data_IF_548162696510
#
_entry.id   IF_548162696510
#
_cell.length_a   1.000
_cell.length_b   1.000
_cell.length_c   1.000
_cell.angle_alpha   90.00
_cell.angle_beta   90.00
_cell.angle_gamma   90.00
#
_symmetry.space_group_name_H-M   'P 1'
#
loop_
_entity.id
_entity.type
_entity.pdbx_description
1 polymer ?
#
# COMPACT_ATOMS: atom_id res chain seq x y z
N UNK A 1 -4.53 -4.59 -30.76
CA UNK A 1 -5.47 -4.78 -29.71
C UNK A 1 -4.71 -4.45 -28.34
N UNK A 2 -5.07 -3.10 -28.54
CA UNK A 2 -4.57 -1.95 -27.12
C UNK A 2 -5.22 -2.67 -25.71
N UNK A 3 -4.17 -3.04 -25.08
CA UNK A 3 -4.66 -4.01 -23.55
C UNK A 3 -4.97 -1.90 -22.84
N UNK A 4 -6.02 -1.80 -22.98
CA UNK A 4 -6.73 -0.70 -21.92
C UNK A 4 -5.27 -1.19 -20.68
N UNK A 5 -4.58 -0.60 -20.19
CA UNK A 5 -4.11 -0.08 -19.26
C UNK A 5 -5.59 0.06 -17.99
N UNK A 6 -5.37 -0.97 -16.61
CA UNK A 6 -6.42 -0.55 -15.90
C UNK A 6 -6.08 0.60 -15.36
N UNK A 7 -6.25 1.37 -14.81
CA UNK A 7 -5.72 2.71 -14.78
C UNK A 7 -5.61 2.14 -13.05
N UNK A 8 -4.92 2.44 -12.58
CA UNK A 8 -4.43 1.83 -11.03
C UNK A 8 -4.27 3.33 -10.65
N UNK A 9 -5.73 2.81 -9.15
CA UNK A 9 -6.42 4.25 -8.61
C UNK A 9 -5.64 4.92 -7.54
N UNK A 10 -4.49 5.14 -7.71
CA UNK A 10 -3.42 5.42 -6.67
C UNK A 10 -3.86 6.89 -6.92
N UNK A 11 -4.06 7.48 -5.82
CA UNK A 11 -3.99 9.16 -5.41
C UNK A 11 -2.73 9.90 -5.59
N UNK A 12 -3.01 10.45 -7.27
CA UNK A 12 -1.92 11.56 -7.20
C UNK A 12 -2.23 12.65 -7.15
N UNK A 13 -1.36 13.58 -6.47
CA UNK A 13 -1.65 14.94 -6.79
C UNK A 13 -1.43 15.51 -7.51
N UNK A 14 -2.95 16.34 -8.13
CA UNK A 14 -2.99 17.13 -9.22
C UNK A 14 -2.44 18.33 -9.36
N UNK A 15 -2.11 19.14 -7.84
CA UNK A 15 -1.69 20.40 -7.95
C UNK A 15 -0.64 20.74 -8.05
N UNK A 16 -0.21 21.11 -9.02
CA UNK A 16 1.56 21.71 -9.35
C UNK A 16 1.37 23.29 -8.23
N UNK A 17 2.41 22.86 -7.64
CA UNK A 17 2.65 24.10 -6.20
C UNK A 17 2.73 25.52 -6.63
N UNK A 18 2.85 26.06 -8.11
CA UNK A 18 3.31 27.19 -8.43
C UNK A 18 2.51 27.84 -9.02
N UNK A 19 1.31 27.86 -8.91
CA UNK A 19 0.18 28.74 -9.17
C UNK A 19 -0.10 29.24 -7.74
N UNK A 20 0.70 30.27 -6.85
CA UNK A 20 0.31 31.12 -6.24
C UNK A 20 0.05 31.10 -4.71
N UNK A 21 1.06 30.85 -3.90
CA UNK A 21 1.65 31.57 -2.59
C UNK A 21 2.96 30.67 -1.91
N UNK A 22 3.64 31.58 -2.31
CA UNK A 22 4.76 30.79 -1.39
C UNK A 22 4.81 30.33 -0.15
N UNK A 23 4.30 29.03 -0.09
CA UNK A 23 4.50 27.82 1.15
C UNK A 23 5.45 26.60 0.77
N UNK A 24 6.87 27.32 0.98
CA UNK A 24 7.56 25.57 1.09
C UNK A 24 6.74 24.49 2.22
N UNK A 25 6.26 23.95 1.53
CA UNK A 25 4.63 22.82 2.31
C UNK A 25 5.82 22.01 3.16
N UNK A 26 7.67 21.81 3.49
CA UNK A 26 8.23 21.18 4.18
C UNK A 26 7.43 20.67 5.47
N UNK A 27 6.43 19.58 5.82
CA UNK A 27 6.22 19.29 6.91
C UNK A 27 4.64 18.78 7.45
N UNK A 28 3.83 18.92 6.40
CA UNK A 28 2.22 18.98 6.53
C UNK A 28 2.20 17.47 5.76
N UNK A 29 2.11 16.66 6.67
CA UNK A 29 1.94 14.77 6.41
C UNK A 29 0.18 14.29 5.79
N UNK A 30 -0.45 14.28 4.27
CA UNK A 30 -1.22 14.57 3.86
C UNK A 30 -1.94 13.37 3.89
N UNK A 31 -2.94 12.64 4.49
CA UNK A 31 -4.03 12.08 3.93
C UNK A 31 -3.72 11.58 2.55
N UNK A 32 -4.07 12.64 1.96
CA UNK A 32 -4.30 12.55 0.40
C UNK A 32 -3.22 11.52 -0.25
N UNK A 33 -1.89 11.41 0.00
CA UNK A 33 -0.90 11.17 -0.39
C UNK A 33 -0.69 9.78 -0.35
N UNK A 34 -1.54 9.01 0.91
CA UNK A 34 -1.17 7.39 1.20
C UNK A 34 -2.23 6.80 0.38
N UNK A 35 -2.31 5.91 -0.29
CA UNK A 35 -3.23 4.68 -0.80
C UNK A 35 -2.91 3.51 -0.24
N UNK A 36 -3.86 3.01 0.04
CA UNK A 36 -3.77 1.48 0.22
C UNK A 36 -3.66 0.55 -0.54
N UNK A 37 -3.39 -0.18 -0.82
CA UNK A 37 -2.67 -1.20 -1.79
C UNK A 37 -3.24 -2.72 -0.85
N UNK A 38 -3.86 -3.35 -1.41
CA UNK A 38 -4.34 -4.81 -0.66
C UNK A 38 -4.02 -5.58 -1.73
N UNK A 39 -3.02 -6.85 -1.57
CA UNK A 39 -2.71 -8.04 -1.89
C UNK A 39 -3.11 -9.40 -1.18
N UNK A 40 -3.86 -10.15 -2.11
CA UNK A 40 -4.24 -11.37 -2.06
C UNK A 40 -3.22 -12.37 -2.18
N UNK A 41 -2.72 -13.06 -1.42
CA UNK A 41 -1.60 -13.43 -1.47
C UNK A 41 -1.62 -14.76 -2.04
N UNK A 42 -2.72 -15.44 -2.11
CA UNK A 42 -3.44 -16.73 -2.51
C UNK A 42 -3.23 -16.38 -4.45
N UNK A 43 -4.16 -15.51 -4.48
CA UNK A 43 -4.41 -15.19 -6.25
C UNK A 43 -3.23 -14.82 -6.52
N UNK A 44 -2.19 -14.15 -5.80
CA UNK A 44 -1.56 -13.44 -6.45
C UNK A 44 -1.51 -12.26 -7.33
N UNK A 45 -2.68 -11.49 -6.72
CA UNK A 45 -3.45 -9.93 -7.17
C UNK A 45 -2.83 -8.58 -6.12
N UNK A 46 -2.57 -7.75 -6.50
CA UNK A 46 -2.65 -6.57 -5.85
C UNK A 46 -3.80 -5.21 -6.80
N UNK A 47 -4.32 -4.94 -5.97
CA UNK A 47 -5.25 -3.57 -6.02
C UNK A 47 -5.09 -2.12 -5.01
N UNK A 48 -5.30 -1.36 -5.41
CA UNK A 48 -5.59 0.14 -4.86
C UNK A 48 -7.41 -0.42 -4.33
N UNK A 49 -7.53 -0.17 -3.03
CA UNK A 49 -8.71 -0.03 -2.52
C UNK A 49 -8.97 1.16 -1.26
N UNK A 50 -9.58 2.13 -1.30
CA UNK A 50 -9.43 3.13 -0.61
C UNK A 50 -10.60 3.17 0.80
N UNK A 51 -11.21 1.97 0.56
CA UNK A 51 -12.42 1.57 1.55
C UNK A 51 -11.12 0.66 2.79
N UNK A 52 -10.36 0.69 2.69
CA UNK A 52 -9.24 0.22 3.49
C UNK A 52 -8.70 1.08 4.42
N UNK A 53 -8.58 2.14 4.40
CA UNK A 53 -8.66 3.56 5.23
C UNK A 53 -9.51 3.72 6.12
N UNK A 54 -10.73 3.35 6.66
CA UNK A 54 -12.22 3.70 6.94
C UNK A 54 -12.41 2.03 7.18
N UNK A 55 -11.69 1.11 6.94
CA UNK A 55 -12.14 -0.13 7.55
C UNK A 55 -13.65 -0.98 6.63
N UNK A 56 -13.82 -0.24 5.20
CA UNK A 56 -14.30 -0.61 4.51
C UNK A 56 -14.12 -1.34 2.78
N UNK A 57 -13.04 -1.72 2.91
CA UNK A 57 -12.37 -2.67 2.15
C UNK A 57 -13.34 -3.64 1.72
N UNK A 58 -13.75 -3.84 0.43
CA UNK A 58 -13.89 -5.15 -0.36
C UNK A 58 -13.82 -6.40 0.45
N UNK A 59 -12.41 -6.30 0.97
CA UNK A 59 -12.07 -7.31 1.74
C UNK A 59 -12.46 -7.32 3.14
N UNK A 60 -12.47 -6.04 4.01
CA UNK A 60 -12.91 -5.84 5.15
C UNK A 60 -14.37 -5.96 5.70
N UNK A 61 -15.41 -5.54 4.26
CA UNK A 61 -16.75 -5.57 4.74
C UNK A 61 -17.45 -6.66 5.11
N UNK A 62 -17.99 -6.77 5.84
CA UNK A 62 -18.76 -7.53 6.79
C UNK A 62 -18.15 -8.55 7.64
N UNK A 63 -16.84 -8.67 8.16
CA UNK A 63 -15.99 -9.36 8.44
C UNK A 63 -15.65 -8.72 10.05
N UNK A 64 -16.10 -9.19 11.37
CA UNK A 64 -15.47 -8.68 12.62
C UNK A 64 -14.03 -9.41 12.66
N UNK A 65 -13.21 -8.46 12.30
CA UNK A 65 -11.74 -8.16 13.10
C UNK A 65 -11.55 -8.52 14.40
N UNK A 66 -10.29 -9.79 14.62
CA UNK A 66 -10.26 -10.25 16.22
C UNK A 66 -8.39 -9.32 16.26
N UNK A 67 -7.92 -9.32 17.26
CA UNK A 67 -6.47 -9.15 17.26
C UNK A 67 -5.93 -10.89 17.88
N UNK A 68 -6.59 -11.57 17.05
CA UNK A 68 -6.25 -13.22 17.76
C UNK A 68 -6.38 -14.01 16.56
N UNK A 69 -5.38 -14.49 15.99
CA UNK A 69 -5.15 -15.09 14.72
C UNK A 69 -5.65 -16.60 14.89
N UNK A 70 -5.78 -16.70 16.17
CA UNK A 70 -6.55 -18.08 16.49
C UNK A 70 -8.10 -18.89 16.26
N UNK A 71 -8.59 -17.55 16.30
CA UNK A 71 -10.09 -17.48 15.63
C UNK A 71 -10.42 -17.62 14.35
N UNK A 72 -9.18 -17.31 13.90
CA UNK A 72 -9.74 -17.63 12.01
C UNK A 72 -8.50 -18.79 10.99
N UNK A 73 -8.56 -19.54 11.87
CA UNK A 73 -8.16 -20.78 11.53
C UNK A 73 -8.06 -21.15 9.98
N UNK A 74 -9.18 -20.66 9.22
CA UNK A 74 -9.42 -20.82 7.72
C UNK A 74 -9.00 -19.99 7.17
N UNK A 75 -8.43 -18.51 7.61
CA UNK A 75 -8.65 -17.48 7.24
C UNK A 75 -7.79 -17.40 6.35
N UNK A 76 -7.83 -16.68 4.86
CA UNK A 76 -7.30 -16.68 3.97
C UNK A 76 -6.22 -15.00 4.38
N UNK A 77 -5.12 -15.44 3.71
CA UNK A 77 -3.90 -14.32 3.97
C UNK A 77 -3.99 -13.36 3.16
N UNK A 78 -3.80 -12.00 3.32
CA UNK A 78 -3.62 -10.50 2.55
C UNK A 78 -2.82 -9.65 3.15
N UNK A 79 -2.12 -9.39 2.61
CA UNK A 79 -1.12 -7.83 3.05
C UNK A 79 -1.97 -6.18 2.82
N UNK A 80 -2.14 -5.52 3.90
CA UNK A 80 -2.71 -4.31 3.78
C UNK A 80 -1.27 -3.31 3.88
N UNK A 81 -1.11 -3.11 1.97
CA UNK A 81 0.45 -1.70 2.05
C UNK A 81 -0.41 -0.52 1.97
N UNK A 82 0.67 0.03 2.57
CA UNK A 82 0.43 1.99 2.57
C UNK A 82 1.28 2.45 1.65
N UNK A 83 1.05 2.99 0.70
CA UNK A 83 2.03 3.48 -0.06
C UNK A 83 2.26 5.17 -0.21
N UNK A 84 2.68 5.91 -0.09
CA UNK A 84 2.94 7.13 0.08
C UNK A 84 3.45 7.91 -1.20
N UNK A 85 2.72 8.47 -1.73
CA UNK A 85 3.54 9.23 -3.08
C UNK A 85 3.92 10.60 -2.71
N UNK A 86 4.92 10.78 -3.54
CA UNK A 86 5.36 12.08 -3.35
C UNK A 86 5.86 12.52 -4.67
N UNK A 87 6.36 13.97 -4.65
CA UNK A 87 6.62 14.88 -6.10
C UNK A 87 8.52 14.93 -5.65
N UNK A 88 9.28 14.96 -6.31
CA UNK A 88 10.84 16.09 -6.30
C UNK A 88 10.62 16.48 -7.43
N UNK A 89 11.76 17.23 -7.57
CA UNK A 89 12.42 17.85 -9.05
C UNK A 89 12.00 17.11 -10.39
N UNK A 90 12.45 16.11 -10.14
CA UNK A 90 12.57 14.64 -11.38
C UNK A 90 10.77 14.22 -11.56
N UNK A 91 10.00 14.46 -10.36
CA UNK A 91 9.02 13.51 -10.82
C UNK A 91 8.36 12.92 -9.62
N UNK A 92 7.05 12.44 -9.50
CA UNK A 92 6.21 11.94 -8.80
C UNK A 92 7.41 10.57 -8.13
N UNK A 93 7.38 9.87 -6.95
CA UNK A 93 8.14 8.68 -6.86
C UNK A 93 7.63 8.23 -5.39
N UNK A 94 7.49 7.09 -5.07
CA UNK A 94 6.64 6.30 -3.96
C UNK A 94 8.16 6.72 -2.95
N UNK A 95 7.88 7.15 -1.98
CA UNK A 95 8.28 8.23 -0.63
C UNK A 95 8.28 6.93 0.39
N UNK A 96 7.24 6.50 0.44
CA UNK A 96 7.01 5.54 1.87
C UNK A 96 6.32 4.28 1.44
N UNK A 97 6.91 3.20 1.76
CA UNK A 97 6.04 1.99 1.79
C UNK A 97 5.91 0.80 2.64
N UNK A 98 4.58 0.75 3.39
CA UNK A 98 4.84 -0.31 5.05
C UNK A 98 3.78 -1.16 4.63
N UNK A 99 4.18 -2.32 4.78
CA UNK A 99 3.10 -3.63 4.73
C UNK A 99 2.36 -4.13 6.48
N UNK A 100 1.30 -4.62 6.28
CA UNK A 100 0.86 -4.89 8.18
C UNK A 100 0.06 -6.17 7.44
N UNK A 101 -0.12 -7.19 7.88
CA UNK A 101 -0.52 -8.55 7.41
C UNK A 101 -2.27 -8.13 8.18
N UNK A 102 -2.59 -9.24 7.20
CA UNK A 102 -4.37 -9.26 7.70
C UNK A 102 -4.95 -10.94 7.31
N UNK A 103 -5.41 -11.25 7.75
CA UNK A 103 -6.77 -12.70 7.42
C UNK A 103 -7.71 -12.52 7.56
N UNK A 104 -8.69 -12.96 6.51
CA UNK A 104 -9.86 -13.71 6.64
C UNK A 104 -10.53 -14.22 6.11
N UNK A 105 -11.24 -14.75 7.30
CA UNK A 105 -12.61 -15.97 6.73
C UNK A 105 -14.04 -15.41 6.49
N UNK A 106 -14.36 -15.28 5.44
CA UNK A 106 -15.04 -15.15 4.34
C UNK A 106 -16.64 -15.82 4.80
N UNK A 107 -16.27 -17.28 5.16
CA UNK A 107 -17.33 -18.35 5.46
C UNK A 107 -17.92 -17.94 7.34
N UNK A 108 -16.97 -17.65 8.06
CA UNK A 108 -17.01 -17.45 9.30
C UNK A 108 -16.82 -16.37 10.06
N UNK A 109 -17.33 -15.25 8.65
CA UNK A 109 -17.22 -13.63 8.51
C UNK A 109 -16.19 -13.32 9.46
N UNK A 110 -15.10 -14.01 10.26
CA UNK A 110 -14.21 -13.43 10.91
C UNK A 110 -13.00 -13.08 10.31
N UNK A 111 -11.88 -12.30 10.82
CA UNK A 111 -10.52 -12.13 10.00
C UNK A 111 -9.70 -11.51 11.47
N UNK A 112 -8.72 -11.19 11.22
CA UNK A 112 -7.37 -11.29 11.85
C UNK A 112 -6.77 -10.16 11.25
N UNK A 113 -6.87 -9.00 12.51
CA UNK A 113 -6.08 -7.77 12.36
C UNK A 113 -5.75 -6.94 13.65
N UNK A 114 -4.72 -6.54 13.53
CA UNK A 114 -3.60 -5.83 14.68
C UNK A 114 -4.09 -4.51 14.31
N UNK A 115 -4.89 -3.73 14.79
CA UNK A 115 -5.03 -2.50 14.73
C UNK A 115 -4.11 -1.04 14.61
N UNK A 116 -3.79 -1.32 16.49
CA UNK A 116 -2.71 -0.26 16.77
C UNK A 116 -1.24 -0.71 15.85
N UNK A 117 -1.07 -2.42 14.84
CA UNK A 117 -0.18 -2.09 13.98
C UNK A 117 -0.48 -1.58 12.47
N UNK A 118 -1.45 -1.53 12.56
CA UNK A 118 -1.89 -0.64 10.71
C UNK A 118 -1.95 0.85 11.18
N UNK A 119 -2.27 1.12 12.11
CA UNK A 119 -2.34 2.55 12.43
C UNK A 119 -0.42 3.16 12.55
N UNK A 120 -0.14 2.77 13.06
CA UNK A 120 1.22 2.76 13.55
C UNK A 120 1.84 2.66 11.61
N UNK A 121 1.89 1.59 11.24
CA UNK A 121 2.08 1.36 9.42
C UNK A 121 2.48 2.43 8.25
N UNK A 122 0.76 2.91 8.93
CA UNK A 122 0.34 3.90 8.01
C UNK A 122 0.91 5.88 8.74
N UNK A 123 1.57 5.74 9.92
CA UNK A 123 2.26 6.88 10.47
C UNK A 123 3.78 6.92 9.41
N UNK A 124 4.46 5.52 9.42
CA UNK A 124 5.79 5.26 9.17
C UNK A 124 5.90 5.42 7.88
N UNK A 125 4.60 5.22 6.77
CA UNK A 125 4.58 5.03 5.60
C UNK A 125 4.86 6.90 5.09
N UNK A 126 3.70 7.48 5.68
CA UNK A 126 3.66 8.80 5.65
C UNK A 126 5.21 9.58 5.85
N UNK A 127 6.04 9.17 7.33
CA UNK A 127 6.95 9.57 7.10
C UNK A 127 8.28 9.35 6.43
N UNK A 128 7.73 8.56 5.13
CA UNK A 128 8.64 7.81 3.75
C UNK A 128 9.33 6.96 4.50
N UNK A 129 9.08 6.01 5.61
CA UNK A 129 9.84 4.79 5.83
C UNK A 129 9.19 3.66 4.89
N UNK A 130 10.45 2.77 4.60
CA UNK A 130 10.15 1.60 4.13
C UNK A 130 10.21 0.19 4.33
N UNK A 131 8.97 -0.38 4.93
CA UNK A 131 9.07 -1.40 5.53
C UNK A 131 8.02 -2.60 4.95
N UNK A 132 8.90 -3.54 4.29
CA UNK A 132 8.42 -5.00 3.79
C UNK A 132 9.50 -6.00 4.21
N UNK A 133 9.87 -5.86 4.22
CA UNK A 133 10.95 -7.08 4.67
C UNK A 133 10.73 -8.41 5.31
N UNK A 134 9.51 -8.21 6.00
CA UNK A 134 8.80 -8.98 6.82
C UNK A 134 7.73 -9.69 5.88
N UNK A 135 7.56 -8.96 4.65
CA UNK A 135 6.46 -10.10 3.21
C UNK A 135 7.33 -11.05 2.95
N UNK A 136 6.24 -12.11 2.44
CA UNK A 136 6.98 -13.13 1.79
C UNK A 136 7.46 -12.56 0.34
N UNK A 137 8.53 -13.56 -0.09
CA UNK A 137 8.82 -13.50 -1.18
C UNK A 137 7.78 -12.76 -2.46
N UNK A 138 6.67 -14.12 -2.61
CA UNK A 138 5.37 -14.12 -3.83
C UNK A 138 4.80 -12.63 -3.38
N UNK A 139 4.74 -12.40 -2.51
CA UNK A 139 3.85 -10.93 -2.20
C UNK A 139 4.41 -9.76 -2.25
N UNK A 140 6.32 -9.73 -2.17
CA UNK A 140 7.20 -8.43 -2.39
C UNK A 140 6.96 -8.89 -3.97
N UNK A 141 7.54 -9.54 -5.01
CA UNK A 141 7.34 -9.41 -6.61
C UNK A 141 5.92 -9.36 -6.91
N UNK A 142 4.59 -9.34 -6.04
CA UNK A 142 3.42 -8.76 -6.51
C UNK A 142 3.37 -7.44 -6.49
N UNK A 143 3.97 -6.77 -5.18
CA UNK A 143 3.80 -5.48 -4.86
C UNK A 143 5.24 -4.63 -5.72
N UNK A 144 6.15 -5.19 -6.56
CA UNK A 144 6.88 -4.63 -6.99
C UNK A 144 6.44 -4.63 -8.82
N UNK A 145 5.96 -5.51 -9.05
CA UNK A 145 5.37 -5.41 -10.53
C UNK A 145 3.88 -4.58 -10.67
N UNK A 146 3.08 -4.51 -9.51
CA UNK A 146 2.39 -3.28 -9.75
C UNK A 146 2.35 -2.22 -9.27
N UNK A 147 3.72 -2.25 -8.51
CA UNK A 147 3.60 -0.44 -8.42
C UNK A 147 4.91 -0.09 -9.75
N UNK A 148 5.88 -1.28 -10.76
CA UNK A 148 6.01 -0.67 -12.17
C UNK A 148 5.06 -0.47 -12.60
N UNK A 149 3.47 -1.36 -12.83
CA UNK A 149 2.84 -1.19 -13.80
C UNK A 149 2.17 -0.15 -13.66
N UNK A 150 2.23 0.34 -12.41
CA UNK A 150 1.36 1.94 -12.54
C UNK A 150 2.35 2.98 -12.92
N UNK A 151 3.38 3.33 -12.70
CA UNK A 151 4.43 3.88 -13.45
C UNK A 151 5.80 3.65 -12.97
N UNK A 152 6.72 2.88 -14.26
CA UNK A 152 7.83 2.47 -14.49
C UNK A 152 8.91 3.92 -14.00
N UNK A 153 8.44 4.86 -14.42
CA UNK A 153 9.41 6.43 -14.22
C UNK A 153 9.81 6.67 -12.33
N UNK A 154 8.38 6.27 -12.08
CA UNK A 154 8.13 6.64 -10.65
C UNK A 154 8.72 5.60 -9.71
N UNK A 155 8.60 4.36 -10.28
CA UNK A 155 9.23 3.29 -9.59
C UNK A 155 10.87 3.62 -9.75
N UNK A 156 11.73 3.97 -10.85
CA UNK A 156 13.17 4.43 -11.49
C UNK A 156 13.07 5.61 -10.12
N UNK A 157 12.65 6.29 -10.04
CA UNK A 157 12.75 7.25 -9.42
C UNK A 157 12.74 6.84 -7.78
N UNK A 158 12.08 5.69 -7.55
CA UNK A 158 12.10 5.56 -5.47
C UNK A 158 13.55 5.05 -5.46
N UNK A 159 13.17 5.14 -3.83
CA UNK A 159 14.95 4.51 -3.39
C UNK A 159 15.43 3.41 -3.74
N UNK A 160 16.42 3.20 -3.57
CA UNK A 160 17.17 1.67 -3.79
C UNK A 160 16.76 0.55 -3.12
N UNK A 161 16.31 1.83 -1.69
CA UNK A 161 15.95 0.82 -0.43
C UNK A 161 14.15 0.26 -0.57
N UNK A 162 13.76 0.56 -1.59
CA UNK A 162 12.13 0.34 -1.85
C UNK A 162 12.73 -0.70 -2.89
N UNK A 163 13.14 -0.44 -4.12
CA UNK A 163 13.59 -1.61 -4.91
C UNK A 163 14.28 -2.75 -4.47
N UNK A 164 15.15 -2.97 -4.07
CA UNK A 164 15.87 -3.98 -2.93
C UNK A 164 15.23 -4.44 -2.15
N UNK A 165 14.25 -4.10 -1.45
CA UNK A 165 13.36 -4.34 -0.43
C UNK A 165 12.42 -5.63 -1.19
N UNK A 166 11.73 -5.05 -1.78
CA UNK A 166 10.96 -6.13 -3.25
C UNK A 166 11.27 -7.15 -4.17
N UNK A 167 12.32 -6.30 -4.31
CA UNK A 167 13.21 -7.09 -5.44
C UNK A 167 14.16 -8.43 -4.70
N UNK A 168 15.09 -8.41 -3.71
CA UNK A 168 16.22 -8.70 -3.60
C UNK A 168 15.92 -9.77 -2.20
N UNK A 169 15.14 -10.73 -2.74
CA UNK A 169 14.68 -12.31 -1.88
C UNK A 169 15.84 -13.16 -2.97
N UNK A 170 16.87 -13.22 -2.40
CA UNK A 170 17.66 -14.66 -3.02
C UNK A 170 17.28 -15.87 -2.23
#
# INVERSE_FOLDING_TARGET
>A
MEKKKKNIGFNIIKDDPTDGHGGFGAGVLSLENVSPVIIDVEAGEAFVDMGAMHARSVVERGIKFSPNREEVPNGKPYWIVWVTIERKEEGPYYAGVTACEMTVDREARRGYKLLPEHVNRLDKSLKRRIIVDHMDEKSKRVLADFLKQHDIEMWNRSSEELRKGLEGGE
#
